data_IF_986253500993
#
_entry.id   IF_986253500993
#
_cell.length_a   1.000
_cell.length_b   1.000
_cell.length_c   1.000
_cell.angle_alpha   90.00
_cell.angle_beta   90.00
_cell.angle_gamma   90.00
#
_symmetry.space_group_name_H-M   'P 1'
#
loop_
_entity.id
_entity.type
_entity.pdbx_description
1 polymer ?
#
# COMPACT_ATOMS: atom_id res chain seq x y z
N UNK A 1 -5.76 5.12 -6.08
CA UNK A 1 -4.93 4.72 -6.78
C UNK A 1 -4.84 3.40 -7.34
N UNK A 2 -4.73 2.76 -6.42
CA UNK A 2 -4.08 1.24 -6.45
C UNK A 2 -5.89 0.65 -6.82
N UNK A 3 -5.83 -1.09 -7.27
CA UNK A 3 -7.07 -1.37 -7.16
C UNK A 3 -7.99 -1.94 -5.87
N UNK A 4 -7.25 -1.77 -4.91
CA UNK A 4 -7.76 -1.79 -3.50
C UNK A 4 -6.97 -1.18 -2.24
N UNK A 5 -7.28 -1.22 -1.37
CA UNK A 5 -6.44 -0.72 -0.10
C UNK A 5 -6.51 -1.32 1.07
N UNK A 6 -7.04 -2.56 1.27
CA UNK A 6 -7.92 -3.53 2.61
C UNK A 6 -8.36 -3.01 3.57
N UNK A 7 -9.00 -3.57 4.04
CA UNK A 7 -10.41 -3.07 5.39
C UNK A 7 -9.40 -2.20 5.98
N UNK A 8 -8.52 -2.66 6.86
CA UNK A 8 -8.01 -1.69 7.93
C UNK A 8 -7.82 0.01 7.18
N UNK A 9 -7.60 0.47 5.97
CA UNK A 9 -7.31 1.56 5.42
C UNK A 9 -8.68 2.45 5.13
N UNK A 10 -9.82 2.10 5.64
CA UNK A 10 -11.33 2.31 5.06
C UNK A 10 -11.55 2.77 6.52
N UNK A 11 -11.56 4.48 6.55
CA UNK A 11 -12.33 5.41 7.45
C UNK A 11 -13.18 5.85 7.14
N UNK A 12 -13.99 4.76 6.49
CA UNK A 12 -15.41 5.78 5.90
C UNK A 12 -16.31 4.81 5.60
N UNK A 13 -17.69 4.77 5.49
CA UNK A 13 -18.51 4.22 4.68
C UNK A 13 -18.48 4.51 3.06
N UNK A 14 -17.77 3.54 2.35
CA UNK A 14 -17.87 3.65 1.05
C UNK A 14 -19.54 3.07 0.05
N UNK A 15 -19.99 3.94 -0.85
CA UNK A 15 -21.27 3.67 -1.34
C UNK A 15 -21.45 1.99 -2.14
N UNK A 16 -20.40 1.41 -1.79
CA UNK A 16 -20.44 0.00 -2.67
C UNK A 16 -19.80 -1.01 -1.39
N UNK A 17 -19.62 -0.39 -0.45
CA UNK A 17 -19.07 -1.13 0.67
C UNK A 17 -17.85 -2.32 0.96
N UNK A 18 -16.80 -1.47 -0.07
CA UNK A 18 -15.58 -2.19 -0.65
C UNK A 18 -14.48 -1.45 0.03
N UNK A 19 -13.94 -2.40 -0.09
CA UNK A 19 -12.11 -1.70 -0.49
C UNK A 19 -11.44 -1.12 -1.61
N UNK A 20 -12.23 -1.15 -2.36
CA UNK A 20 -12.22 -1.06 -4.06
C UNK A 20 -11.70 0.40 -4.49
N UNK A 21 -10.98 0.84 -4.82
CA UNK A 21 -10.10 2.11 -5.37
C UNK A 21 -9.94 2.38 -6.84
N UNK A 22 -9.66 3.30 -7.34
CA UNK A 22 -9.34 3.96 -8.69
C UNK A 22 -8.95 3.14 -10.10
N UNK A 23 -7.97 1.86 -9.24
CA UNK A 23 -7.26 0.61 -10.26
C UNK A 23 -6.58 1.05 -11.44
N UNK A 24 -5.78 2.55 -10.79
CA UNK A 24 -4.45 2.82 -11.95
C UNK A 24 -3.52 2.34 -12.28
N UNK A 25 -2.96 1.25 -11.06
CA UNK A 25 -1.94 0.61 -11.30
C UNK A 25 -2.65 -0.62 -10.70
N UNK A 26 -1.68 -2.17 -10.80
CA UNK A 26 -2.01 -3.04 -10.35
C UNK A 26 -1.75 -3.90 -9.06
N UNK A 27 -1.05 -2.54 -8.62
CA UNK A 27 -0.79 -3.28 -7.16
C UNK A 27 -1.48 -2.36 -6.22
N UNK A 28 -1.47 -2.82 -4.34
CA UNK A 28 -1.62 -1.81 -3.25
C UNK A 28 -0.58 -1.57 -2.50
N UNK A 29 -0.73 -0.03 -2.32
CA UNK A 29 0.37 0.23 -0.91
C UNK A 29 -0.27 0.34 0.42
N UNK A 30 1.22 -0.21 1.34
CA UNK A 30 1.14 -0.06 2.51
C UNK A 30 1.63 1.44 2.91
N UNK A 31 1.18 2.43 3.08
CA UNK A 31 1.94 4.16 3.35
C UNK A 31 2.44 3.95 5.01
N UNK A 32 3.21 4.87 5.00
CA UNK A 32 4.35 5.41 6.66
C UNK A 32 4.62 4.29 6.87
N UNK A 33 5.14 3.68 6.13
CA UNK A 33 5.96 2.10 6.75
C UNK A 33 6.90 2.50 8.24
N UNK A 34 6.78 1.69 9.30
CA UNK A 34 7.29 2.45 10.60
C UNK A 34 7.38 4.05 11.01
N UNK A 35 6.71 4.86 10.42
CA UNK A 35 6.59 6.19 10.75
C UNK A 35 6.11 6.29 12.34
N UNK A 36 7.05 7.27 12.74
CA UNK A 36 6.95 7.52 14.33
C UNK A 36 5.76 7.86 15.15
N UNK A 37 4.55 8.38 14.02
CA UNK A 37 3.27 9.05 14.07
C UNK A 37 2.34 7.99 13.97
N UNK A 38 2.46 6.85 13.42
CA UNK A 38 1.47 5.76 12.66
C UNK A 38 1.99 3.89 13.51
N UNK A 39 2.08 4.34 14.52
CA UNK A 39 2.97 3.17 15.59
C UNK A 39 2.03 1.90 14.98
N UNK A 40 0.77 1.85 14.46
CA UNK A 40 0.46 0.93 13.89
C UNK A 40 1.04 0.44 12.48
N UNK A 41 1.30 1.22 11.94
CA UNK A 41 2.06 0.88 10.50
C UNK A 41 3.16 0.05 10.28
N UNK A 42 3.51 -0.58 11.20
CA UNK A 42 4.54 -1.16 11.30
C UNK A 42 4.62 -2.47 10.01
N UNK A 43 6.25 -2.83 9.94
CA UNK A 43 6.30 -4.17 8.74
C UNK A 43 5.88 -5.25 9.31
N UNK A 44 5.46 -5.58 10.44
CA UNK A 44 4.41 -6.58 10.97
C UNK A 44 3.22 -6.77 10.58
N UNK A 45 2.76 -5.38 10.85
CA UNK A 45 0.90 -5.26 10.17
C UNK A 45 1.28 -5.16 8.69
N UNK A 46 2.15 -4.80 8.17
CA UNK A 46 2.18 -4.68 6.78
C UNK A 46 2.38 -6.26 5.67
N UNK A 47 2.98 -6.89 6.65
CA UNK A 47 2.58 -8.32 6.45
C UNK A 47 1.24 -9.29 6.44
N UNK A 48 0.65 -8.75 7.73
CA UNK A 48 -0.50 -9.17 7.45
C UNK A 48 -1.84 -8.74 6.68
N UNK A 49 -1.17 -7.39 6.65
CA UNK A 49 -2.33 -6.57 5.78
C UNK A 49 -2.12 -7.12 4.64
N UNK A 50 -1.10 -7.41 3.79
CA UNK A 50 -0.63 -8.37 2.26
C UNK A 50 -0.92 -9.45 2.20
N UNK A 51 -1.07 -10.19 3.32
CA UNK A 51 -1.83 -11.75 3.04
C UNK A 51 -3.47 -11.60 2.57
N UNK A 52 -3.93 -10.55 3.08
CA UNK A 52 -5.71 -10.05 2.98
C UNK A 52 -5.96 -9.58 1.51
N UNK A 53 -5.17 -9.37 0.35
CA UNK A 53 -5.22 -8.39 -0.48
C UNK A 53 -5.37 -9.71 -1.55
N UNK A 54 -5.04 -10.55 -1.85
CA UNK A 54 -4.66 -11.27 -2.89
C UNK A 54 -4.14 -10.76 -4.06
N UNK A 55 -3.38 -9.16 -4.16
CA UNK A 55 -2.57 -8.58 -5.10
C UNK A 55 -1.31 -8.14 -4.53
N UNK A 56 -0.24 -8.21 -5.50
CA UNK A 56 1.01 -7.63 -5.50
C UNK A 56 0.66 -6.03 -4.49
N UNK A 57 1.89 -5.84 -3.45
CA UNK A 57 1.46 -5.31 -2.78
C UNK A 57 2.93 -4.49 -2.20
N UNK A 58 3.15 -2.97 -2.03
CA UNK A 58 4.24 -2.84 -1.70
C UNK A 58 4.03 -2.14 -0.33
N UNK A 59 5.09 -2.10 0.77
CA UNK A 59 4.61 -1.23 1.81
C UNK A 59 6.36 -0.41 2.14
N UNK A 60 5.65 0.89 1.86
CA UNK A 60 6.97 1.89 1.98
C UNK A 60 7.02 3.26 2.64
N UNK A 61 8.17 3.18 2.75
CA UNK A 61 8.27 4.87 4.02
C UNK A 61 8.05 6.08 3.00
N UNK A 62 8.43 7.40 4.04
CA UNK A 62 8.11 8.77 3.19
C UNK A 62 9.19 8.94 2.14
N UNK A 63 10.49 8.17 2.47
CA UNK A 63 11.67 7.92 1.63
C UNK A 63 11.46 7.74 0.64
N UNK A 64 10.68 6.41 0.06
CA UNK A 64 10.15 5.30 -0.96
C UNK A 64 9.18 6.50 -1.68
N UNK A 65 9.55 5.89 -3.52
CA UNK A 65 8.56 6.56 -4.32
C UNK A 65 7.82 5.54 -5.32
N UNK A 66 6.95 5.30 -5.77
CA UNK A 66 7.29 3.73 -6.80
C UNK A 66 6.70 5.25 -7.94
N UNK A 67 7.46 4.52 -9.21
CA UNK A 67 6.92 5.25 -10.28
C UNK A 67 6.74 4.72 -11.03
N UNK A 68 5.78 4.57 -12.07
CA UNK A 68 4.89 3.68 -12.88
C UNK A 68 4.83 4.12 -14.56
N UNK A 69 5.76 3.71 -15.68
CA UNK A 69 5.86 4.21 -16.86
C UNK A 69 5.32 3.51 -17.58
N UNK A 70 4.40 3.53 -18.38
CA UNK A 70 3.05 1.92 -18.93
C UNK A 70 3.32 1.36 -18.41
N UNK A 71 3.57 -0.11 -18.55
CA UNK A 71 4.06 -1.37 -17.68
C UNK A 71 5.55 -1.18 -16.95
N UNK A 72 5.99 -0.69 -16.80
CA UNK A 72 7.34 -0.60 -15.96
C UNK A 72 6.86 0.45 -14.52
N UNK A 73 7.23 -0.47 -13.77
CA UNK A 73 7.01 -0.66 -12.03
C UNK A 73 8.88 -0.29 -11.58
N UNK A 74 8.95 0.87 -11.38
CA UNK A 74 10.11 1.16 -10.64
C UNK A 74 10.58 2.20 -8.99
N UNK A 75 10.89 1.10 -7.88
CA UNK A 75 11.27 1.72 -6.45
C UNK A 75 11.97 2.62 -6.64
N UNK A 76 11.61 3.94 -6.25
CA UNK A 76 13.18 4.64 -5.75
C UNK A 76 13.01 5.06 -3.97
N UNK A 77 14.47 4.79 -3.77
CA UNK A 77 14.12 4.59 -2.37
C UNK A 77 15.16 5.04 -1.58
N UNK A 78 15.44 6.41 -0.84
CA UNK A 78 16.54 5.80 0.24
C UNK A 78 16.32 5.12 1.62
N UNK A 79 14.96 5.27 1.83
CA UNK A 79 14.53 4.67 3.01
C UNK A 79 13.94 3.06 3.25
N UNK A 80 13.36 2.25 3.72
CA UNK A 80 12.79 0.92 4.30
C UNK A 80 11.31 1.23 3.00
N UNK A 81 11.42 -0.48 2.30
CA UNK A 81 10.73 -0.83 1.58
C UNK A 81 10.18 -2.01 1.05
N UNK A 82 9.18 -2.85 1.07
CA UNK A 82 9.16 -3.96 0.82
C UNK A 82 7.74 -4.57 0.12
N UNK A 83 8.51 -5.30 -0.86
CA UNK A 83 6.92 -5.68 -2.16
C UNK A 83 6.44 -7.45 -1.27
N UNK A 84 5.24 -7.55 -1.30
CA UNK A 84 4.77 -8.87 -1.09
C UNK A 84 4.29 -9.96 -2.33
#
# INVERSE_FOLDING_TARGET
MTPRIGEEFIDWKQPDGTDTTLGLVDFSIFPHLDHPMLTENTMAAAVEWAKKLGNDSYAIDEDTAIKVVADQVEVISEGNWKKF
#
